data_IF_502625139791
#
_entry.id   IF_502625139791
#
_cell.length_a   1.000
_cell.length_b   1.000
_cell.length_c   1.000
_cell.angle_alpha   90.00
_cell.angle_beta   90.00
_cell.angle_gamma   90.00
#
_symmetry.space_group_name_H-M   'P 1'
#
loop_
_entity.id
_entity.type
_entity.pdbx_description
1 polymer ?
#
# COMPACT_ATOMS: atom_id res chain seq x y z
N UNK A 1 -0.68 1.92 -5.69
CA UNK A 1 -1.18 1.30 -4.71
C UNK A 1 -1.57 1.96 -3.08
N UNK A 2 -2.59 1.48 -2.25
CA UNK A 2 -3.44 2.39 -1.51
C UNK A 2 -2.55 1.61 0.31
N UNK A 3 -2.74 2.87 1.08
CA UNK A 3 -2.26 2.58 2.16
C UNK A 3 -3.80 2.32 3.18
N UNK A 4 -4.21 1.77 3.74
CA UNK A 4 -5.65 1.92 4.88
C UNK A 4 -5.16 1.47 6.54
N UNK A 5 -5.94 2.03 7.02
CA UNK A 5 -6.17 2.33 8.63
C UNK A 5 -7.00 1.89 9.25
N UNK A 6 -7.61 1.10 10.24
CA UNK A 6 -8.54 1.32 10.81
C UNK A 6 -8.21 1.31 12.40
N UNK A 7 -9.05 2.06 13.03
CA UNK A 7 -8.91 2.04 14.62
C UNK A 7 -10.15 2.36 15.32
N UNK A 8 -9.96 0.73 16.29
CA UNK A 8 -10.96 0.91 17.41
C UNK A 8 -10.18 0.92 18.53
N UNK A 9 -10.52 2.52 19.40
CA UNK A 9 -9.61 2.85 21.02
C UNK A 9 -10.51 3.06 21.89
N UNK A 10 -9.92 3.28 22.89
CA UNK A 10 -11.04 4.10 24.32
C UNK A 10 -10.98 5.37 24.71
N UNK A 11 -9.96 6.12 23.46
CA UNK A 11 -9.88 7.97 23.72
C UNK A 11 -10.30 7.84 22.23
N UNK A 12 -9.64 9.47 21.74
CA UNK A 12 -9.81 10.08 20.20
C UNK A 12 -8.84 9.60 19.54
N UNK A 13 -9.27 8.84 18.54
CA UNK A 13 -8.40 8.10 17.37
C UNK A 13 -7.80 8.79 16.73
N UNK A 14 -8.22 10.47 16.38
CA UNK A 14 -7.80 11.25 15.02
C UNK A 14 -6.23 11.15 14.58
N UNK A 15 -5.59 11.43 15.77
CA UNK A 15 -3.94 12.19 15.87
C UNK A 15 -3.71 10.78 15.95
N UNK A 16 -3.77 9.40 16.11
CA UNK A 16 -3.22 8.10 15.83
C UNK A 16 -3.47 7.72 14.46
N UNK A 17 -4.96 7.91 13.96
CA UNK A 17 -5.16 7.84 12.28
C UNK A 17 -4.37 8.60 11.52
N UNK A 18 -4.00 10.13 11.86
CA UNK A 18 -2.92 10.20 11.21
C UNK A 18 -1.37 9.95 11.10
N UNK A 19 -1.15 9.98 12.56
CA UNK A 19 0.50 9.41 12.58
C UNK A 19 0.50 7.80 11.79
N UNK A 20 -0.59 6.80 11.55
CA UNK A 20 -0.61 5.95 10.99
C UNK A 20 -0.63 5.51 9.68
N UNK A 21 -0.99 6.91 8.85
CA UNK A 21 -1.28 6.92 7.54
C UNK A 21 -0.06 7.88 7.55
N UNK A 22 0.95 8.50 8.02
CA UNK A 22 2.02 8.84 7.81
C UNK A 22 3.36 8.42 7.42
N UNK A 23 3.46 7.24 8.16
CA UNK A 23 4.01 5.88 8.23
C UNK A 23 4.03 4.95 6.96
N UNK A 24 2.67 5.38 6.12
CA UNK A 24 2.06 4.43 5.39
C UNK A 24 2.64 5.64 3.92
N UNK A 25 2.42 6.84 4.18
CA UNK A 25 2.44 7.72 3.07
C UNK A 25 3.41 7.05 1.82
N UNK A 26 4.81 6.43 1.90
CA UNK A 26 5.16 5.73 0.92
C UNK A 26 4.25 4.34 -0.32
N UNK A 27 3.11 3.94 0.53
CA UNK A 27 2.05 3.40 -0.17
C UNK A 27 1.09 4.92 -1.64
N UNK A 28 1.10 6.09 -1.26
CA UNK A 28 0.78 6.53 -2.07
C UNK A 28 0.93 8.20 -1.46
N UNK A 29 1.10 9.14 -2.17
CA UNK A 29 1.08 10.52 -2.17
C UNK A 29 -0.23 11.51 -2.95
N UNK A 30 -0.93 10.79 -3.54
CA UNK A 30 -1.70 11.83 -4.10
C UNK A 30 -3.18 12.20 -3.55
N UNK A 31 -3.65 11.78 -2.90
CA UNK A 31 -5.08 11.89 -1.76
C UNK A 31 -4.82 10.87 -0.43
N UNK A 32 -5.17 11.66 0.37
CA UNK A 32 -5.67 11.01 2.08
C UNK A 32 -6.99 11.51 2.55
N UNK A 33 -6.84 10.73 3.50
CA UNK A 33 -8.51 10.82 4.05
C UNK A 33 -8.93 10.01 5.38
N UNK A 34 -9.68 10.83 6.34
CA UNK A 34 -9.77 10.15 7.43
C UNK A 34 -11.46 10.39 7.61
N UNK A 35 -11.92 9.65 8.26
CA UNK A 35 -12.98 9.38 9.08
C UNK A 35 -12.95 8.40 9.97
N UNK A 36 -14.11 9.44 10.99
CA UNK A 36 -14.66 8.87 12.83
C UNK A 36 -15.61 9.06 12.60
N UNK A 37 -16.09 8.07 14.28
CA UNK A 37 -16.90 8.09 14.57
C UNK A 37 -17.68 8.37 15.62
N UNK A 38 -18.65 9.53 16.16
CA UNK A 38 -18.83 10.02 17.51
C UNK A 38 -20.01 9.94 17.68
N UNK A 39 -20.93 9.04 18.38
CA UNK A 39 -22.81 9.36 18.89
C UNK A 39 -22.87 9.09 17.49
N UNK A 40 -22.65 7.78 16.93
CA UNK A 40 -23.58 7.85 15.70
C UNK A 40 -23.69 9.03 14.89
N UNK A 41 -22.78 9.69 14.48
CA UNK A 41 -22.05 10.30 13.75
C UNK A 41 -20.96 10.82 13.19
N UNK A 42 -20.78 10.43 11.73
CA UNK A 42 -19.40 10.70 11.03
C UNK A 42 -18.62 12.16 10.96
N UNK A 43 -17.62 12.29 10.94
CA UNK A 43 -17.06 13.53 10.89
C UNK A 43 -15.58 13.28 9.58
N UNK A 44 -15.71 13.61 9.05
CA UNK A 44 -14.79 13.05 7.47
C UNK A 44 -14.49 14.32 6.64
N UNK A 45 -12.91 14.10 6.69
CA UNK A 45 -11.84 15.10 5.71
C UNK A 45 -11.08 14.18 4.80
N UNK A 46 -11.10 14.08 3.80
CA UNK A 46 -10.19 13.56 2.84
C UNK A 46 -9.92 14.92 1.65
N UNK A 47 -8.99 14.95 1.04
CA UNK A 47 -8.51 15.38 -0.01
C UNK A 47 -7.32 15.34 -0.93
N UNK A 48 -6.96 15.89 -2.06
CA UNK A 48 -5.76 15.72 -2.66
C UNK A 48 -4.42 16.31 -2.13
N UNK A 49 -3.40 15.07 -1.75
CA UNK A 49 -1.48 16.06 -1.40
C UNK A 49 -1.70 14.68 -0.31
N UNK A 50 -0.41 15.38 -0.02
CA UNK A 50 0.08 14.62 1.16
C UNK A 50 -0.91 14.44 2.40
N UNK A 51 -0.50 13.36 3.07
CA UNK A 51 -0.96 13.58 4.83
C UNK A 51 -1.11 14.67 5.41
N UNK A 52 -0.14 15.37 5.58
CA UNK A 52 0.58 16.73 6.64
C UNK A 52 -0.26 17.51 5.70
N UNK A 53 -0.04 17.52 4.34
CA UNK A 53 -0.89 18.68 3.40
C UNK A 53 -2.52 18.67 3.95
N UNK A 54 -2.99 17.51 3.95
CA UNK A 54 -4.67 17.38 3.60
C UNK A 54 -4.91 17.76 5.09
N UNK A 55 -4.82 17.27 5.87
CA UNK A 55 -4.94 17.79 7.77
C UNK A 55 -4.14 18.58 8.28
N UNK A 56 -4.99 20.07 8.48
CA UNK A 56 -4.58 20.73 9.49
C UNK A 56 -5.40 20.91 10.82
N UNK A 57 -4.96 21.53 11.85
CA UNK A 57 -5.74 21.50 12.98
C UNK A 57 -6.74 21.95 13.37
N UNK A 58 -7.54 22.73 12.54
CA UNK A 58 -9.14 22.92 11.94
C UNK A 58 -9.74 21.54 11.89
N UNK A 59 -9.33 20.47 11.07
CA UNK A 59 -9.67 19.25 10.47
C UNK A 59 -9.44 18.52 11.56
N UNK A 60 -8.34 18.36 12.38
CA UNK A 60 -8.20 17.05 13.43
C UNK A 60 -9.10 17.82 14.61
N UNK A 61 -9.49 18.53 15.02
CA UNK A 61 -10.34 19.04 16.24
C UNK A 61 -11.66 18.85 16.13
N UNK A 62 -11.98 18.61 14.69
CA UNK A 62 -13.31 18.30 14.19
C UNK A 62 -13.67 16.37 13.98
N UNK A 63 -12.26 15.77 13.48
CA UNK A 63 -12.15 14.33 13.32
C UNK A 63 -12.24 13.81 15.03
N UNK A 64 -13.15 13.99 15.96
CA UNK A 64 -13.58 13.34 16.76
C UNK A 64 -13.82 12.16 17.05
N UNK A 65 -14.08 11.03 18.05
CA UNK A 65 -14.79 10.05 18.39
C UNK A 65 -13.29 8.91 18.54
N UNK A 66 -13.68 7.69 18.75
CA UNK A 66 -13.21 6.61 19.07
C UNK A 66 -12.83 5.43 18.56
N UNK A 67 -13.57 5.58 17.38
CA UNK A 67 -13.47 4.73 16.23
C UNK A 67 -13.44 5.79 14.98
N UNK A 68 -12.74 4.82 13.76
CA UNK A 68 -12.49 5.87 12.75
C UNK A 68 -11.19 4.79 11.68
N UNK A 69 -11.42 5.01 10.52
CA UNK A 69 -10.56 4.87 9.29
C UNK A 69 -9.91 5.99 8.29
N UNK A 70 -9.00 5.31 8.08
CA UNK A 70 -7.85 6.00 6.99
C UNK A 70 -7.68 5.61 5.81
N UNK A 71 -7.27 6.56 4.73
CA UNK A 71 -6.46 6.11 3.74
C UNK A 71 -5.51 7.19 2.89
N UNK A 72 -4.84 6.42 2.23
CA UNK A 72 -3.85 7.02 1.40
C UNK A 72 -3.36 6.33 0.23
N UNK A 73 -3.91 7.36 -0.90
CA UNK A 73 -3.86 7.21 -2.34
C UNK A 73 -2.71 7.21 -3.08
N UNK A 74 -2.25 6.11 -4.14
CA UNK A 74 -1.33 6.11 -5.34
C UNK A 74 -2.68 6.40 -6.30
N UNK A 75 -1.85 7.65 -7.19
CA UNK A 75 -2.77 7.05 -8.79
C UNK A 75 -2.68 6.31 -9.22
N UNK A 76 -3.97 5.50 -9.59
CA UNK A 76 -4.61 4.45 -10.05
C UNK A 76 -5.67 5.13 -11.85
N UNK A 77 -5.59 4.03 -12.67
CA UNK A 77 -6.03 4.16 -13.62
C UNK A 77 -8.06 4.54 -13.02
N UNK A 78 -8.24 5.62 -13.34
CA UNK A 78 -9.98 5.92 -13.01
C UNK A 78 -9.67 6.81 -11.38
N UNK A 79 -9.09 7.04 -10.88
CA UNK A 79 -9.21 7.62 -9.63
C UNK A 79 -7.84 9.17 -9.66
N UNK A 80 -8.56 10.29 -9.90
CA UNK A 80 -7.61 11.59 -9.98
C UNK A 80 -8.10 12.92 -9.32
N UNK A 81 -9.75 13.04 -8.82
CA UNK A 81 -10.04 13.68 -8.35
C UNK A 81 -9.92 13.97 -6.75
N UNK A 82 -10.15 14.71 -6.03
CA UNK A 82 -11.04 14.57 -4.63
C UNK A 82 -11.75 13.95 -4.62
N UNK A 83 -12.51 13.71 -5.10
CA UNK A 83 -14.16 13.31 -5.17
C UNK A 83 -13.80 11.85 -4.99
N UNK A 84 -12.51 11.03 -5.65
CA UNK A 84 -12.75 9.88 -5.79
C UNK A 84 -11.28 9.66 -4.87
N UNK A 85 -11.08 10.23 -3.43
CA UNK A 85 -10.10 10.17 -2.32
C UNK A 85 -10.97 9.43 -1.58
N UNK A 86 -10.14 8.07 -1.13
CA UNK A 86 -10.97 7.58 -0.24
C UNK A 86 -10.58 7.95 1.33
N UNK A 87 -11.73 7.67 2.07
CA UNK A 87 -13.22 6.74 2.14
C UNK A 87 -13.93 7.45 1.50
N UNK A 88 -14.77 6.07 1.17
CA UNK A 88 -16.08 6.78 0.59
C UNK A 88 -17.43 6.26 1.93
N UNK A 89 -18.94 6.92 1.76
CA UNK A 89 -19.86 6.89 2.59
C UNK A 89 -20.94 6.60 1.41
N UNK A 90 -21.78 5.42 2.17
CA UNK A 90 -23.39 5.28 1.95
C UNK A 90 -23.84 5.51 3.37
N UNK A 91 -24.83 5.61 3.22
CA UNK A 91 -26.11 6.71 4.50
C UNK A 91 -27.03 5.08 4.57
N UNK A 92 -27.10 4.23 3.67
CA UNK A 92 -27.85 3.04 4.06
C UNK A 92 -27.24 1.73 3.63
N UNK A 93 -27.57 0.48 4.38
CA UNK A 93 -27.96 0.35 5.35
C UNK A 93 -27.14 1.12 6.89
N UNK A 94 -27.81 1.38 7.86
CA UNK A 94 -26.75 1.97 9.22
C UNK A 94 -25.76 3.06 8.72
N UNK A 95 -25.22 3.70 7.66
CA UNK A 95 -23.97 4.48 7.38
C UNK A 95 -22.78 3.78 7.87
N UNK A 96 -21.90 3.09 6.07
CA UNK A 96 -20.76 2.48 5.99
C UNK A 96 -19.91 3.42 5.20
N UNK A 97 -18.57 3.56 5.81
CA UNK A 97 -17.18 4.13 5.42
C UNK A 97 -16.31 2.75 4.84
N UNK A 98 -15.63 3.23 3.77
CA UNK A 98 -14.72 2.20 3.21
C UNK A 98 -13.93 2.78 2.51
N UNK A 99 -12.55 1.99 3.24
CA UNK A 99 -10.88 2.42 2.78
C UNK A 99 -10.60 0.92 2.08
N UNK A 100 -10.26 1.32 0.76
CA UNK A 100 -9.71 0.04 -0.14
C UNK A 100 -7.95 0.08 -0.73
N UNK A 101 -7.37 -0.76 -0.19
CA UNK A 101 -6.13 -1.03 -1.36
C UNK A 101 -6.22 -2.60 -2.09
N UNK A 102 -5.97 -2.41 -3.33
CA UNK A 102 -6.75 -3.43 -4.47
C UNK A 102 -6.91 -2.85 -5.65
N UNK A 103 -7.76 -3.51 -6.38
CA UNK A 103 -8.42 -3.20 -7.57
C UNK A 103 -9.41 -4.37 -7.97
N UNK A 104 -10.46 -4.11 -7.85
CA UNK A 104 -11.03 -5.31 -8.77
C UNK A 104 -11.05 -5.48 -10.08
N UNK A 105 -11.59 -6.82 -10.73
CA UNK A 105 -11.27 -6.71 -12.01
C UNK A 105 -12.33 -7.14 -12.98
N UNK A 106 -13.23 -6.99 -12.04
CA UNK A 106 -15.38 -7.20 -13.19
C UNK A 106 -15.86 -5.96 -12.37
N UNK A 107 -15.43 -4.77 -12.38
CA UNK A 107 -15.99 -3.44 -11.87
C UNK A 107 -16.98 -3.36 -12.80
N UNK A 108 -16.69 -3.38 -14.33
CA UNK A 108 -17.85 -2.90 -15.00
C UNK A 108 -19.24 -3.88 -14.80
N UNK A 109 -19.06 -5.28 -14.62
CA UNK A 109 -20.10 -6.17 -14.44
C UNK A 109 -20.75 -5.47 -12.97
N UNK A 110 -20.06 -5.52 -12.18
CA UNK A 110 -20.28 -5.12 -10.44
C UNK A 110 -21.41 -3.58 -10.80
N UNK A 111 -20.63 -3.00 -11.02
CA UNK A 111 -21.77 -1.48 -11.49
C UNK A 111 -22.41 -1.59 -12.27
N UNK A 112 -23.14 -2.76 -13.15
CA UNK A 112 -24.26 -2.97 -13.91
C UNK A 112 -25.08 -3.73 -13.04
N UNK A 113 -24.54 -4.75 -12.33
CA UNK A 113 -25.42 -5.32 -11.45
C UNK A 113 -25.74 -4.57 -9.96
N UNK A 114 -24.87 -3.86 -9.59
CA UNK A 114 -25.15 -2.77 -8.58
C UNK A 114 -26.41 -1.46 -9.07
N UNK A 115 -26.22 -1.16 -10.34
CA UNK A 115 -27.59 -0.14 -10.71
C UNK A 115 -28.86 -0.67 -11.15
N UNK A 116 -29.13 -2.26 -11.79
CA UNK A 116 -29.95 -2.84 -12.16
C UNK A 116 -30.67 -3.34 -11.19
N UNK A 117 -29.94 -4.53 -10.19
CA UNK A 117 -30.11 -5.44 -9.22
C UNK A 117 -30.90 -4.49 -7.85
N UNK A 118 -29.76 -3.84 -7.44
CA UNK A 118 -29.35 -3.49 -6.10
C UNK A 118 -29.87 -2.27 -5.93
N UNK A 119 -30.02 -1.27 -7.10
CA UNK A 119 -30.88 -0.12 -6.84
C UNK A 119 -30.39 1.40 -6.29
N UNK A 120 -28.49 0.95 -6.82
CA UNK A 120 -27.35 2.05 -6.31
C UNK A 120 -26.69 2.64 -7.52
N UNK A 121 -27.02 3.94 -7.10
CA UNK A 121 -25.69 4.90 -8.43
C UNK A 121 -24.37 4.53 -7.65
N UNK A 122 -23.79 4.96 -8.57
CA UNK A 122 -22.30 4.74 -8.49
C UNK A 122 -21.93 6.30 -9.24
N UNK A 123 -21.28 7.08 -8.52
CA UNK A 123 -21.14 8.49 -8.47
C UNK A 123 -19.01 8.56 -9.76
N UNK A 124 -18.42 7.87 -8.78
CA UNK A 124 -17.37 7.55 -9.31
C UNK A 124 -16.69 6.46 -10.11
N UNK A 125 -15.47 6.83 -10.92
CA UNK A 125 -14.78 5.34 -11.62
C UNK A 125 -14.00 4.59 -10.63
N UNK A 126 -14.45 4.82 -9.09
CA UNK A 126 -13.72 4.06 -8.22
C UNK A 126 -14.15 3.04 -8.09
N UNK A 127 -13.53 1.57 -8.58
CA UNK A 127 -13.69 0.53 -7.95
C UNK A 127 -14.10 0.04 -6.43
N UNK A 128 -13.49 0.68 -6.00
CA UNK A 128 -13.64 1.26 -4.13
C UNK A 128 -15.46 1.72 -3.69
N UNK A 129 -15.60 2.59 -4.74
CA UNK A 129 -17.26 2.82 -4.27
C UNK A 129 -18.57 1.76 -4.67
N UNK A 130 -17.63 1.18 -5.90
CA UNK A 130 -18.53 -0.09 -6.21
C UNK A 130 -18.13 -0.90 -5.17
N UNK A 131 -16.95 -1.34 -4.49
CA UNK A 131 -17.10 -2.04 -3.38
C UNK A 131 -18.04 -2.15 -2.44
N UNK A 132 -17.82 -0.61 -1.59
CA UNK A 132 -18.43 -0.48 -0.83
C UNK A 132 -19.75 -0.73 -1.18
N UNK A 133 -20.70 -0.46 -2.50
CA UNK A 133 -22.04 -0.36 -2.44
C UNK A 133 -22.12 -2.46 -2.35
N UNK A 134 -21.26 -2.69 -2.84
CA UNK A 134 -21.73 -4.49 -2.96
C UNK A 134 -21.52 -4.81 -1.51
N UNK A 135 -20.86 -4.69 -0.32
CA UNK A 135 -21.06 -4.79 0.72
C UNK A 135 -21.84 -3.93 1.51
N UNK A 136 -22.27 -3.12 1.34
CA UNK A 136 -23.87 -2.24 1.73
C UNK A 136 -25.13 -2.93 1.20
N UNK A 137 -25.17 -3.41 0.45
CA UNK A 137 -26.34 -4.08 -0.48
C UNK A 137 -26.26 -5.74 0.51
N UNK A 138 -25.39 -6.21 0.18
CA UNK A 138 -25.04 -7.55 1.29
C UNK A 138 -25.82 -7.09 2.52
N UNK A 139 -25.08 -6.41 3.43
CA UNK A 139 -25.48 -5.95 4.21
C UNK A 139 -27.31 -5.98 4.55
N UNK A 140 -27.25 -5.24 3.99
CA UNK A 140 -28.80 -4.85 3.66
C UNK A 140 -29.97 -6.18 3.65
N UNK A 141 -29.27 -6.87 2.55
CA UNK A 141 -29.89 -8.47 2.51
C UNK A 141 -30.74 -8.86 3.54
N UNK A 142 -29.70 -9.04 4.75
CA UNK A 142 -29.94 -9.06 5.74
C UNK A 142 -31.10 -8.69 6.82
N UNK A 143 -31.33 -7.72 5.85
CA UNK A 143 -32.46 -7.26 6.77
C UNK A 143 -33.14 -7.48 8.28
N UNK A 144 -31.83 -6.96 8.76
CA UNK A 144 -32.19 -7.09 11.03
C UNK A 144 -31.96 -5.24 10.73
N UNK A 145 -32.68 -4.75 11.97
CA UNK A 145 -32.51 -3.28 12.37
C UNK A 145 -30.98 -3.37 13.14
N UNK A 146 -30.64 -3.99 13.81
CA UNK A 146 -29.26 -4.55 14.46
C UNK A 146 -28.37 -5.64 13.74
N UNK A 147 -27.70 -5.58 12.84
CA UNK A 147 -26.79 -6.75 12.57
C UNK A 147 -25.83 -7.40 13.70
N UNK A 148 -25.74 -8.31 13.94
CA UNK A 148 -24.91 -9.45 14.39
C UNK A 148 -23.23 -9.31 13.84
N UNK A 149 -22.38 -10.25 14.23
CA UNK A 149 -21.35 -10.09 13.82
C UNK A 149 -21.49 -11.65 12.52
N UNK A 150 -22.15 -12.33 13.15
CA UNK A 150 -22.81 -13.27 11.51
C UNK A 150 -23.20 -12.59 10.89
N UNK A 151 -24.02 -11.68 11.00
CA UNK A 151 -24.48 -11.04 9.76
C UNK A 151 -23.59 -10.26 8.47
N UNK A 152 -22.57 -9.54 9.26
CA UNK A 152 -20.98 -8.98 9.10
C UNK A 152 -20.58 -9.60 8.35
N UNK A 153 -20.24 -11.50 9.04
CA UNK A 153 -18.98 -12.24 8.41
C UNK A 153 -20.28 -13.08 7.35
N UNK A 154 -21.29 -12.87 6.97
CA UNK A 154 -22.17 -13.40 5.99
C UNK A 154 -21.83 -12.52 4.70
N UNK A 155 -21.91 -11.25 4.99
CA UNK A 155 -22.07 -9.99 3.73
C UNK A 155 -20.58 -10.22 3.63
N UNK A 156 -19.62 -9.90 4.30
CA UNK A 156 -18.26 -10.60 3.84
C UNK A 156 -18.37 -11.83 2.69
N UNK A 157 -18.88 -12.81 2.78
CA UNK A 157 -18.81 -13.83 2.47
C UNK A 157 -19.42 -14.15 1.01
N UNK A 158 -20.68 -13.16 0.67
CA UNK A 158 -21.61 -12.74 0.03
C UNK A 158 -20.53 -11.97 -1.10
N UNK A 159 -19.90 -10.66 -0.45
CA UNK A 159 -18.68 -9.64 -1.23
C UNK A 159 -17.51 -10.83 -1.90
N UNK A 160 -17.10 -11.78 -0.95
CA UNK A 160 -16.00 -12.61 -1.97
C UNK A 160 -16.67 -13.05 -3.12
N UNK A 161 -18.02 -13.53 -2.89
CA UNK A 161 -18.72 -13.95 -4.10
C UNK A 161 -19.07 -13.50 -5.19
N UNK A 162 -18.85 -12.39 -5.10
CA UNK A 162 -19.70 -11.25 -6.42
C UNK A 162 -17.99 -10.78 -6.98
N UNK A 163 -16.82 -10.27 -5.62
CA UNK A 163 -16.37 -9.67 -5.76
C UNK A 163 -14.87 -10.43 -6.35
N UNK A 164 -14.30 -10.01 -7.95
CA UNK A 164 -12.97 -10.41 -8.39
C UNK A 164 -11.98 -9.88 -8.34
N UNK A 165 -10.88 -9.96 -8.10
CA UNK A 165 -9.78 -8.76 -7.89
C UNK A 165 -9.03 -8.93 -6.44
N UNK A 166 -7.69 -8.31 -6.42
CA UNK A 166 -6.79 -8.67 -4.98
C UNK A 166 -7.44 -6.97 -4.26
N UNK A 167 -7.59 -7.00 -3.05
CA UNK A 167 -8.34 -6.04 -2.37
C UNK A 167 -8.12 -6.64 -0.49
N UNK A 168 -7.52 -5.21 0.29
CA UNK A 168 -7.19 -5.34 1.41
C UNK A 168 -8.55 -3.86 1.65
N UNK A 169 -9.53 -4.53 2.48
CA UNK A 169 -10.33 -3.70 2.81
C UNK A 169 -10.31 -3.24 4.52
N UNK A 170 -10.68 -2.34 4.54
CA UNK A 170 -11.13 -1.69 6.04
C UNK A 170 -12.47 -0.69 5.80
N UNK A 171 -13.94 -1.40 6.83
CA UNK A 171 -14.65 -0.73 6.65
C UNK A 171 -15.38 -0.14 8.38
N UNK A 172 -16.33 0.72 8.15
CA UNK A 172 -16.92 1.18 9.49
C UNK A 172 -18.20 1.22 8.99
N UNK A 173 -18.86 0.41 10.14
CA UNK A 173 -20.57 0.50 10.25
C UNK A 173 -20.92 1.45 11.45
N UNK A 174 -21.37 2.55 11.45
CA UNK A 174 -21.38 3.20 12.46
C UNK A 174 -22.42 2.94 13.45
N UNK A 175 -21.68 3.29 14.76
CA UNK A 175 -22.50 2.88 15.80
C UNK A 175 -22.91 1.21 15.82
N UNK A 176 -21.95 -0.11 15.18
CA UNK A 176 -21.31 -1.09 15.46
C UNK A 176 -20.43 -1.22 15.85
N UNK A 177 -19.14 -0.38 14.96
CA UNK A 177 -18.01 -1.30 14.73
C UNK A 177 -17.00 -1.26 13.73
N UNK A 178 -16.01 -1.90 13.27
CA UNK A 178 -15.18 -1.91 12.25
C UNK A 178 -14.53 -3.44 11.86
N UNK A 179 -15.12 -3.30 10.57
CA UNK A 179 -14.58 -5.03 9.88
C UNK A 179 -13.05 -4.33 9.17
N UNK A 180 -12.91 -5.88 9.28
CA UNK A 180 -11.67 -5.63 7.82
C UNK A 180 -11.35 -6.94 7.50
N UNK A 181 -11.14 -6.98 6.27
CA UNK A 181 -11.20 -7.97 5.40
C UNK A 181 -10.15 -8.31 3.90
N UNK A 182 -9.54 -9.53 3.70
CA UNK A 182 -9.04 -10.12 2.94
C UNK A 182 -9.50 -10.61 1.16
N UNK A 183 -8.80 -10.68 0.37
CA UNK A 183 -9.31 -10.98 -0.51
C UNK A 183 -8.94 -12.66 -0.34
N UNK A 184 -9.24 -13.72 -1.30
CA UNK A 184 -9.58 -14.74 -1.03
C UNK A 184 -8.10 -15.57 -1.47
N UNK A 185 -7.18 -14.89 -2.43
CA UNK A 185 -6.09 -15.01 -2.62
C UNK A 185 -4.97 -14.03 -2.11
N UNK A 186 -5.41 -13.89 -0.74
CA UNK A 186 -4.33 -12.89 0.23
C UNK A 186 -3.60 -12.05 -1.47
N UNK A 187 -3.80 -11.11 -2.23
CA UNK A 187 -2.94 -10.87 -3.46
C UNK A 187 -2.56 -9.48 -2.41
N UNK A 188 -3.58 -8.43 -1.56
CA UNK A 188 -2.72 -7.24 -0.76
C UNK A 188 -2.72 -7.63 0.70
N UNK A 189 -1.41 -6.78 1.10
CA UNK A 189 -1.59 -7.22 2.90
C UNK A 189 -2.42 -6.58 3.55
N UNK A 190 -2.79 -7.08 4.70
CA UNK A 190 -3.11 -6.30 5.71
C UNK A 190 -3.14 -7.29 7.20
N UNK A 191 -2.83 -6.70 8.14
CA UNK A 191 -2.70 -7.32 9.34
C UNK A 191 -3.41 -6.43 10.72
N UNK A 192 -3.89 -6.94 11.56
CA UNK A 192 -4.54 -6.40 12.37
C UNK A 192 -3.23 -7.02 13.85
N UNK A 193 -3.41 -5.69 15.17
CA UNK A 193 -3.14 -5.59 16.46
C UNK A 193 -3.79 -5.21 17.31
N UNK A 194 -3.34 -5.41 18.73
CA UNK A 194 -3.77 -4.98 19.81
C UNK A 194 -3.05 -3.61 20.80
N UNK A 195 -3.22 -3.03 21.46
CA UNK A 195 -2.72 -2.28 22.24
C UNK A 195 -3.67 -2.72 23.66
N UNK A 196 -2.71 -2.75 25.08
CA UNK A 196 -3.82 -2.51 26.08
C UNK A 196 -3.49 -1.33 26.69
N UNK A 197 -4.51 -0.79 27.47
CA UNK A 197 -4.26 0.57 27.88
C UNK A 197 -5.42 0.76 29.54
N UNK A 198 -5.02 1.26 30.21
CA UNK A 198 -5.70 1.54 31.05
C UNK A 198 -7.58 1.00 31.76
N UNK A 199 -8.05 1.90 29.89
CA UNK A 199 -9.39 2.12 29.32
C UNK A 199 -9.65 0.79 28.97
N UNK A 200 -8.50 -0.18 28.68
CA UNK A 200 -9.16 -1.25 28.00
C UNK A 200 -8.15 -1.60 26.77
N UNK A 201 -8.45 -2.74 26.19
CA UNK A 201 -8.20 -3.47 24.79
C UNK A 201 -8.26 -2.55 24.03
N UNK A 202 -7.46 -2.04 22.50
CA UNK A 202 -7.63 -0.97 21.28
C UNK A 202 -7.44 -1.84 20.59
N UNK A 203 -8.03 -1.88 19.19
CA UNK A 203 -7.59 -2.81 18.29
C UNK A 203 -7.05 -1.61 16.94
N UNK A 204 -6.30 -2.02 16.10
CA UNK A 204 -5.99 -1.21 14.59
C UNK A 204 -5.54 -2.49 13.84
N UNK A 205 -6.08 -2.14 12.72
CA UNK A 205 -6.09 -2.93 11.25
C UNK A 205 -5.12 -2.12 9.89
N UNK A 206 -4.57 -2.73 9.51
CA UNK A 206 -3.47 -1.46 8.88
C UNK A 206 -2.98 -2.36 7.46
N UNK A 207 -2.39 -1.63 6.34
CA UNK A 207 -1.86 -2.55 5.44
C UNK A 207 -0.51 -3.17 5.79
N UNK A 208 0.28 -2.30 6.93
CA UNK A 208 1.58 -2.93 7.49
C UNK A 208 1.76 -2.61 8.94
N UNK A 209 2.78 -3.88 8.74
CA UNK A 209 2.97 -4.06 10.63
C UNK A 209 3.45 -2.44 11.22
N UNK A 210 4.18 -1.84 10.61
CA UNK A 210 4.92 -0.95 11.30
C UNK A 210 3.97 0.66 11.71
N UNK A 211 3.07 0.46 10.95
CA UNK A 211 1.67 1.13 11.66
C UNK A 211 1.44 0.63 12.74
N UNK A 212 1.61 -0.64 13.21
CA UNK A 212 0.92 -0.93 14.28
C UNK A 212 2.62 -0.82 15.20
N UNK A 213 3.52 -0.99 15.51
CA UNK A 213 4.88 -0.63 15.65
C UNK A 213 4.79 0.91 16.20
N UNK A 214 4.57 1.67 15.24
CA UNK A 214 4.94 3.18 15.75
C UNK A 214 3.98 3.97 16.57
N UNK A 215 2.43 3.16 16.35
CA UNK A 215 1.61 3.30 17.76
C UNK A 215 1.83 2.86 18.82
N UNK A 216 2.69 1.35 19.37
CA UNK A 216 2.87 0.87 20.33
C UNK A 216 1.74 -0.67 20.53
N UNK A 217 1.10 -0.50 19.03
CA UNK A 217 0.31 -1.75 19.18
C UNK A 217 1.01 -2.91 19.14
N UNK A 218 0.88 -4.05 19.60
CA UNK A 218 1.34 -5.40 19.26
C UNK A 218 0.83 -6.41 18.40
N UNK A 219 1.61 -6.32 17.21
CA UNK A 219 1.22 -7.31 16.04
C UNK A 219 0.41 -8.63 16.17
N UNK A 220 -0.98 -9.21 16.22
CA UNK A 220 -1.47 -10.07 16.56
C UNK A 220 -1.16 -11.32 15.25
N UNK A 221 -1.51 -11.23 13.99
CA UNK A 221 -1.07 -11.31 12.66
C UNK A 221 -1.35 -10.50 11.75
N UNK A 222 -1.36 -11.32 10.44
CA UNK A 222 -1.81 -11.14 9.09
C UNK A 222 -3.23 -11.89 9.11
N UNK A 223 -3.79 -10.72 8.85
CA UNK A 223 -5.24 -11.84 7.74
C UNK A 223 -4.90 -12.55 6.72
N UNK A 224 -5.69 -13.95 7.68
CA UNK A 224 -5.81 -14.94 6.60
C UNK A 224 -6.37 -14.81 4.75
N UNK A 225 -6.05 -15.26 3.52
CA UNK A 225 -7.11 -15.32 2.64
C UNK A 225 -8.88 -15.41 2.84
N UNK A 226 -9.62 -14.77 2.26
CA UNK A 226 -10.57 -14.86 2.38
C UNK A 226 -10.98 -14.43 4.02
N UNK A 227 -10.56 -14.38 4.83
CA UNK A 227 -10.92 -14.19 6.45
C UNK A 227 -11.31 -12.63 6.30
N UNK A 228 -12.02 -12.61 7.77
CA UNK A 228 -12.42 -11.10 7.59
C UNK A 228 -12.49 -11.13 9.80
N UNK A 229 -12.02 -9.87 9.91
CA UNK A 229 -11.84 -9.57 11.31
C UNK A 229 -13.21 -8.58 11.44
N UNK A 230 -13.39 -8.60 12.82
CA UNK A 230 -14.38 -7.54 13.37
C UNK A 230 -14.45 -7.15 14.56
N UNK A 231 -14.49 -6.08 14.79
CA UNK A 231 -13.83 -5.35 15.84
C UNK A 231 -15.57 -4.48 16.38
N UNK A 232 -16.16 -4.77 17.29
CA UNK A 232 -16.94 -3.89 17.98
C UNK A 232 -16.68 -2.35 18.57
N UNK A 233 -17.39 -1.67 18.53
CA UNK A 233 -17.46 -0.47 19.21
C UNK A 233 -17.12 -0.42 21.04
N UNK A 234 -17.75 -1.66 21.60
CA UNK A 234 -17.08 -2.16 22.90
C UNK A 234 -15.61 -2.30 22.69
N UNK A 235 -15.39 -3.13 21.84
CA UNK A 235 -13.81 -3.14 21.91
C UNK A 235 -13.86 -5.07 21.95
N UNK A 236 -14.64 -5.53 21.46
CA UNK A 236 -14.74 -7.21 21.30
C UNK A 236 -14.39 -7.23 19.55
N UNK A 237 -13.45 -8.34 19.82
CA UNK A 237 -12.77 -9.10 18.54
C UNK A 237 -13.16 -10.39 18.22
N UNK A 238 -13.75 -10.31 16.88
CA UNK A 238 -14.47 -11.35 16.09
C UNK A 238 -13.42 -11.57 14.90
N UNK A 239 -13.63 -13.14 14.58
CA UNK A 239 -12.63 -13.58 13.46
C UNK A 239 -13.48 -14.57 12.92
N UNK A 240 -13.52 -14.81 11.35
CA UNK A 240 -13.95 -15.53 10.29
C UNK A 240 -13.54 -16.00 9.25
N UNK A 241 -13.69 -17.46 8.65
CA UNK A 241 -13.50 -17.26 7.26
C UNK A 241 -14.52 -17.40 6.97
N UNK A 242 -14.45 -16.03 5.80
CA UNK A 242 -15.52 -15.92 4.72
C UNK A 242 -15.07 -16.53 3.06
N UNK A 243 -14.12 -17.19 2.92
CA UNK A 243 -14.00 -17.62 1.86
C UNK A 243 -14.14 -19.47 1.40
N UNK A 244 -14.80 -20.32 1.22
CA UNK A 244 -14.91 -21.42 0.84
C UNK A 244 -13.17 -22.22 0.43
N UNK A 245 -12.83 -21.24 -0.50
CA UNK A 245 -11.26 -22.33 -1.17
C UNK A 245 -10.62 -21.28 -0.80
N UNK A 246 -9.58 -20.63 0.08
CA UNK A 246 -8.42 -19.53 0.04
C UNK A 246 -6.93 -20.01 -0.33
N UNK A 247 -6.33 -19.46 -0.79
CA UNK A 247 -5.19 -19.35 -1.36
C UNK A 247 -4.29 -18.30 -1.20
N UNK A 248 -3.55 -19.01 -1.03
CA UNK A 248 -2.28 -17.93 -0.71
C UNK A 248 -1.57 -17.65 -1.93
N UNK A 249 -1.68 -16.17 -2.69
CA UNK A 249 -0.79 -16.08 -3.36
C UNK A 249 -0.75 -14.28 -3.24
N UNK A 250 0.09 -14.06 -2.24
CA UNK A 250 0.87 -12.57 -1.88
C UNK A 250 1.43 -11.89 -2.99
N UNK A 251 1.36 -10.79 -3.18
CA UNK A 251 2.03 -10.13 -4.60
C UNK A 251 3.51 -9.77 -3.79
N UNK A 252 4.36 -10.35 -4.81
CA UNK A 252 5.69 -10.22 -5.02
C UNK A 252 6.07 -8.74 -4.77
N UNK A 253 5.41 -8.02 -5.34
CA UNK A 253 6.38 -7.00 -5.79
C UNK A 253 5.83 -6.39 -4.30
N UNK A 254 5.37 -6.36 -3.50
CA UNK A 254 5.40 -5.73 -1.75
C UNK A 254 6.66 -6.02 -1.04
N UNK A 255 7.25 -7.08 -1.32
CA UNK A 255 8.72 -7.40 -1.04
C UNK A 255 9.61 -6.71 -2.25
N UNK A 256 9.29 -6.65 -3.43
CA UNK A 256 10.86 -6.34 -4.21
C UNK A 256 10.72 -5.02 -4.07
N UNK A 257 9.62 -3.95 -3.76
CA UNK A 257 9.90 -2.55 -4.15
C UNK A 257 8.90 -1.53 -3.05
N UNK A 258 7.73 -2.15 -2.93
CA UNK A 258 6.52 -1.18 -2.44
C UNK A 258 6.89 -1.42 -1.23
N UNK A 259 6.49 -1.92 -0.41
CA UNK A 259 6.41 -2.27 1.47
C UNK A 259 7.73 -1.51 1.87
N UNK A 260 7.47 -1.24 2.51
CA UNK A 260 8.72 -0.92 3.96
C UNK A 260 9.36 -1.90 4.54
N UNK A 261 10.76 -1.56 4.56
CA UNK A 261 11.90 -2.78 4.84
C UNK A 261 11.44 -3.84 5.91
N UNK A 262 11.24 -2.45 6.80
CA UNK A 262 11.12 -3.08 8.54
C UNK A 262 9.22 -3.37 8.89
N UNK A 263 8.66 -4.01 7.88
CA UNK A 263 7.74 -4.51 7.55
C UNK A 263 7.51 -6.14 7.54
N UNK A 264 6.93 -6.50 8.27
CA UNK A 264 6.43 -7.67 8.40
C UNK A 264 5.48 -8.26 7.30
N UNK A 265 5.33 -9.04 6.66
CA UNK A 265 3.84 -9.59 5.45
C UNK A 265 4.25 -10.93 5.49
N UNK A 266 2.73 -11.30 5.54
CA UNK A 266 2.59 -13.20 5.51
C UNK A 266 3.54 -13.52 6.57
N UNK A 267 4.57 -13.04 7.69
CA UNK A 267 5.19 -13.75 8.75
C UNK A 267 6.60 -13.43 7.77
N UNK A 268 6.81 -12.99 6.60
CA UNK A 268 7.75 -12.44 5.88
C UNK A 268 8.33 -11.29 6.15
N UNK A 269 9.62 -11.13 6.72
CA UNK A 269 10.49 -9.72 6.98
C UNK A 269 10.91 -9.38 5.30
N UNK A 270 10.37 -7.92 5.18
CA UNK A 270 10.51 -7.66 3.76
C UNK A 270 12.12 -7.28 3.69
N UNK A 271 12.66 -6.80 4.90
CA UNK A 271 13.92 -6.83 4.85
C UNK A 271 14.74 -7.75 4.00
N UNK A 272 14.80 -8.94 5.10
CA UNK A 272 15.22 -10.04 4.81
C UNK A 272 15.13 -10.82 3.48
N UNK A 273 13.46 -10.51 2.96
CA UNK A 273 13.71 -10.90 1.31
C UNK A 273 14.53 -10.10 0.44
N UNK A 274 14.65 -8.55 1.06
CA UNK A 274 15.32 -8.06 -0.31
C UNK A 274 17.16 -8.42 0.19
N UNK A 275 17.33 -9.19 1.05
CA UNK A 275 19.02 -9.57 1.78
C UNK A 275 19.16 -10.50 0.57
N UNK A 276 18.19 -11.76 0.73
CA UNK A 276 17.94 -12.42 -0.06
C UNK A 276 17.81 -12.49 -1.96
N UNK A 277 17.49 -11.55 -2.02
CA UNK A 277 17.28 -11.29 -3.38
C UNK A 277 18.94 -11.03 -3.98
N UNK A 278 19.66 -10.45 -2.87
CA UNK A 278 20.89 -10.00 -3.29
C UNK A 278 21.36 -11.27 -3.31
N UNK A 279 21.68 -12.43 -2.20
CA UNK A 279 22.26 -13.67 -2.26
C UNK A 279 22.16 -14.30 -4.13
N UNK A 280 20.75 -14.38 -4.24
CA UNK A 280 20.45 -15.08 -5.42
C UNK A 280 20.74 -14.26 -6.69
N UNK A 281 20.69 -13.14 -6.83
CA UNK A 281 21.31 -12.53 -7.86
C UNK A 281 23.25 -12.49 -7.96
N UNK A 282 23.59 -12.67 -6.11
CA UNK A 282 25.47 -13.11 -6.34
C UNK A 282 25.43 -14.52 -6.89
N UNK A 283 25.17 -15.67 -6.57
CA UNK A 283 24.54 -16.81 -7.03
C UNK A 283 24.81 -16.72 -8.52
N UNK A 284 23.55 -16.08 -9.52
CA UNK A 284 23.35 -15.80 -10.74
C UNK A 284 24.62 -15.66 -11.52
N UNK A 285 24.87 -14.66 -11.08
CA UNK A 285 26.86 -13.83 -11.55
C UNK A 285 27.48 -14.83 -11.65
N UNK A 286 27.77 -15.33 -10.80
CA UNK A 286 28.48 -16.50 -10.28
C UNK A 286 28.42 -17.31 -11.54
N UNK A 287 27.31 -17.88 -11.56
CA UNK A 287 27.27 -18.91 -12.28
C UNK A 287 27.11 -18.70 -13.88
N UNK A 288 26.96 -17.03 -14.26
CA UNK A 288 26.63 -16.70 -15.44
C UNK A 288 27.78 -16.32 -15.88
N UNK A 289 29.24 -15.90 -15.16
CA UNK A 289 30.26 -15.32 -15.47
C UNK A 289 31.12 -15.16 -14.39
N UNK A 290 31.71 -16.09 -13.83
CA UNK A 290 32.32 -16.37 -12.93
C UNK A 290 33.82 -15.52 -12.52
N UNK A 291 34.30 -15.15 -13.68
CA UNK A 291 35.37 -14.37 -13.75
C UNK A 291 35.42 -12.96 -14.34
N UNK A 292 33.84 -12.74 -14.01
CA UNK A 292 33.58 -10.96 -13.91
C UNK A 292 34.84 -9.94 -13.32
N UNK A 293 34.44 -9.17 -14.06
CA UNK A 293 35.56 -7.92 -13.77
C UNK A 293 34.97 -6.41 -13.02
N UNK A 294 33.90 -7.21 -12.37
CA UNK A 294 32.88 -5.69 -11.26
C UNK A 294 33.97 -5.13 -10.58
N UNK A 295 34.23 -3.88 -10.82
CA UNK A 295 35.31 -2.87 -9.50
C UNK A 295 34.25 -2.81 -8.61
N UNK A 296 33.03 -2.61 -8.40
CA UNK A 296 32.28 -2.00 -7.92
C UNK A 296 30.71 -2.03 -7.83
N UNK A 297 29.63 -2.21 -6.68
CA UNK A 297 28.43 -2.49 -6.82
C UNK A 297 27.87 -1.25 -6.24
N UNK A 298 26.78 -0.56 -7.02
CA UNK A 298 26.90 0.53 -6.74
C UNK A 298 24.68 0.67 -6.76
N UNK A 299 23.96 0.72 -5.74
CA UNK A 299 23.00 0.56 -5.80
C UNK A 299 22.15 2.32 -5.94
N UNK A 300 20.90 1.67 -7.19
CA UNK A 300 20.07 2.85 -6.93
C UNK A 300 19.26 2.96 -5.95
N UNK A 301 19.33 4.10 -5.37
CA UNK A 301 18.51 4.87 -4.42
C UNK A 301 17.29 4.83 -4.18
N UNK A 302 16.41 4.34 -3.56
CA UNK A 302 16.35 3.83 -2.29
C UNK A 302 16.68 2.18 -1.86
N UNK A 303 15.34 1.74 -2.38
CA UNK A 303 15.04 0.40 -2.49
C UNK A 303 16.00 -0.28 -2.56
N UNK A 304 16.82 -0.33 -3.65
CA UNK A 304 18.08 -1.54 -4.46
C UNK A 304 19.24 -1.67 -3.14
N UNK A 305 19.61 -0.78 -2.45
CA UNK A 305 20.34 -0.73 -1.12
C UNK A 305 20.65 -2.07 -0.55
N UNK A 306 19.91 -2.51 -0.51
CA UNK A 306 19.84 -3.94 0.84
C UNK A 306 20.19 -5.15 -0.04
N UNK A 307 19.93 -5.35 -1.32
CA UNK A 307 20.23 -6.56 -2.18
C UNK A 307 21.46 -6.09 -2.95
N UNK A 308 21.90 -4.21 -3.42
CA UNK A 308 23.20 -4.13 -3.66
C UNK A 308 24.14 -4.42 -2.67
N UNK A 309 24.00 -4.61 -1.29
CA UNK A 309 24.98 -4.90 -0.54
C UNK A 309 25.21 -5.89 0.04
N UNK A 310 24.11 -6.91 -0.48
CA UNK A 310 24.05 -8.33 0.26
C UNK A 310 24.68 -8.99 -1.53
N UNK A 311 24.68 -8.20 -2.24
CA UNK A 311 25.05 -9.03 -3.41
C UNK A 311 26.53 -8.41 -3.76
N UNK A 312 26.74 -7.25 -3.37
CA UNK A 312 28.71 -6.99 -3.26
C UNK A 312 29.32 -7.98 -1.99
N UNK A 313 28.70 -7.92 -1.22
CA UNK A 313 29.23 -9.19 0.40
C UNK A 313 29.52 -10.04 -0.49
N UNK A 314 28.58 -10.61 -1.17
CA UNK A 314 28.66 -12.07 -1.61
C UNK A 314 29.45 -12.44 -2.59
N UNK A 315 29.69 -11.42 -3.94
CA UNK A 315 30.90 -11.12 -4.97
C UNK A 315 31.90 -11.30 -4.33
N UNK A 316 32.43 -10.62 -2.82
CA UNK A 316 33.60 -10.50 -2.39
C UNK A 316 34.12 -8.52 -3.36
N UNK A 317 33.16 -7.66 -3.79
CA UNK A 317 33.35 -6.92 -4.29
C UNK A 317 32.67 -5.18 -3.51
N UNK A 318 33.59 -4.07 -3.65
CA UNK A 318 33.04 -3.42 -2.82
C UNK A 318 31.88 -2.37 -2.92
N UNK A 319 31.15 -2.23 -2.28
CA UNK A 319 29.56 -1.56 -2.28
C UNK A 319 30.38 -0.03 -1.91
N UNK A 320 29.85 0.72 -2.70
CA UNK A 320 29.15 2.24 -2.83
C UNK A 320 28.27 2.85 -2.75
N UNK A 321 28.38 3.85 -2.38
CA UNK A 321 27.09 5.05 -2.59
C UNK A 321 27.59 6.11 -3.96
N UNK A 322 27.36 5.27 -5.34
CA UNK A 322 27.44 6.36 -6.49
C UNK A 322 27.02 6.98 -6.46
N UNK A 323 25.11 6.74 -6.56
CA UNK A 323 24.02 8.11 -6.39
C UNK A 323 23.14 8.22 -5.35
N UNK A 324 23.18 9.80 -5.29
CA UNK A 324 22.48 10.22 -4.47
C UNK A 324 21.01 10.15 -4.41
N UNK A 325 20.15 10.22 -3.89
CA UNK A 325 18.78 11.11 -4.63
C UNK A 325 18.36 12.19 -3.69
N UNK A 326 17.81 13.03 -4.45
CA UNK A 326 17.17 14.51 -4.19
C UNK A 326 15.96 13.94 -3.13
N UNK A 327 15.86 13.98 -1.95
CA UNK A 327 15.01 14.13 -1.03
C UNK A 327 13.79 15.08 -1.22
N UNK A 328 14.48 16.60 -1.51
CA UNK A 328 13.00 17.60 -1.34
C UNK A 328 12.87 18.17 -2.77
N UNK A 329 12.31 17.09 -3.49
CA UNK A 329 12.35 17.43 -5.09
C UNK A 329 10.21 17.19 -4.75
N UNK A 330 9.97 18.92 -5.29
CA UNK A 330 8.70 19.09 -5.46
C UNK A 330 8.01 18.43 -6.85
N UNK A 331 7.01 17.82 -7.18
CA UNK A 331 5.87 17.77 -8.79
C UNK A 331 6.54 18.91 -9.20
N UNK A 332 7.07 18.02 -10.53
CA UNK A 332 7.61 19.22 -11.32
C UNK A 332 6.78 19.48 -12.14
N UNK A 333 6.26 20.81 -11.98
CA UNK A 333 5.13 21.42 -12.91
C UNK A 333 5.19 20.54 -14.57
N UNK A 334 3.94 20.93 -15.25
CA UNK A 334 4.11 20.39 -16.48
C UNK A 334 4.41 21.92 -17.03
N UNK A 335 5.72 22.38 -17.37
CA UNK A 335 5.86 23.09 -18.21
C UNK A 335 5.99 23.18 -19.81
N UNK A 336 4.66 24.09 -20.34
CA UNK A 336 4.70 24.08 -22.00
C UNK A 336 6.29 24.75 -22.35
N UNK A 337 6.55 23.34 -23.47
CA UNK A 337 7.62 23.47 -24.08
C UNK A 337 8.09 22.09 -24.02
N UNK A 338 9.13 21.44 -25.49
CA UNK A 338 9.40 20.32 -25.71
C UNK A 338 10.76 20.20 -25.22
N UNK A 339 11.13 21.37 -25.70
CA UNK A 339 12.76 21.83 -24.58
C UNK A 339 13.51 21.02 -23.20
N UNK A 340 12.51 21.05 -22.75
CA UNK A 340 12.71 21.25 -21.06
C UNK A 340 12.22 19.71 -20.85
N UNK A 341 12.08 18.35 -21.33
CA UNK A 341 11.68 17.20 -20.98
C UNK A 341 13.13 16.35 -20.54
N UNK A 342 14.20 16.57 -21.17
CA UNK A 342 15.07 15.90 -20.77
C UNK A 342 16.32 16.01 -19.67
N UNK A 343 15.44 16.54 -18.33
CA UNK A 343 16.11 16.82 -17.23
C UNK A 343 15.51 15.79 -15.94
N UNK A 344 14.48 15.33 -15.90
CA UNK A 344 13.93 14.47 -15.00
C UNK A 344 14.53 13.42 -14.35
N UNK A 345 15.78 12.57 -14.43
CA UNK A 345 15.95 11.87 -13.74
C UNK A 345 17.44 12.13 -13.25
N UNK A 346 18.23 13.27 -13.92
CA UNK A 346 19.33 14.23 -12.63
C UNK A 346 18.50 15.31 -11.59
N UNK A 347 17.45 15.82 -12.06
CA UNK A 347 16.53 15.98 -11.24
C UNK A 347 16.60 15.09 -9.89
N UNK A 348 16.47 14.21 -10.03
CA UNK A 348 16.20 12.95 -9.29
C UNK A 348 17.38 12.28 -8.12
N UNK A 349 18.29 12.09 -9.15
CA UNK A 349 19.85 11.64 -9.13
C UNK A 349 20.70 12.38 -9.08
N UNK A 350 21.70 12.64 -8.13
CA UNK A 350 23.46 13.03 -8.64
C UNK A 350 24.05 12.07 -8.42
N UNK A 351 25.42 12.01 -9.48
CA UNK A 351 26.20 11.18 -9.43
C UNK A 351 27.55 11.26 -8.63
N UNK A 352 28.17 10.57 -8.34
CA UNK A 352 29.64 10.89 -6.98
C UNK A 352 30.14 10.43 -8.40
N UNK A 353 31.17 11.02 -8.99
CA UNK A 353 32.07 11.00 -10.43
C UNK A 353 33.30 10.03 -9.62
N UNK A 354 33.76 10.47 -8.30
CA UNK A 354 34.89 9.78 -7.79
C UNK A 354 34.48 8.14 -7.77
N UNK A 355 33.36 7.77 -7.60
CA UNK A 355 32.60 6.31 -7.11
C UNK A 355 32.63 5.42 -9.00
N UNK A 356 32.74 6.43 -9.91
CA UNK A 356 32.48 6.02 -11.26
C UNK A 356 33.67 6.10 -12.13
N UNK A 357 34.64 7.03 -11.92
CA UNK A 357 35.95 6.99 -12.94
C UNK A 357 36.62 5.64 -13.00
N UNK A 358 37.03 5.47 -14.02
CA UNK A 358 38.15 3.93 -14.70
C UNK A 358 37.29 2.84 -14.02
N UNK A 359 36.34 3.02 -13.75
CA UNK A 359 35.76 1.78 -12.75
C UNK A 359 35.09 0.90 -14.13
N UNK A 360 34.56 -0.06 -13.83
CA UNK A 360 33.53 -1.44 -14.36
C UNK A 360 32.79 -1.41 -12.83
N UNK A 361 31.38 -0.70 -13.25
CA UNK A 361 30.52 -0.48 -12.55
C UNK A 361 29.32 -1.61 -12.15
N UNK A 362 28.78 -2.24 -11.65
CA UNK A 362 27.55 -2.76 -11.40
C UNK A 362 26.43 -1.70 -10.75
N UNK A 363 25.42 -2.01 -11.52
CA UNK A 363 24.40 -0.76 -11.14
C UNK A 363 23.30 -1.45 -10.65
N UNK A 364 22.82 -1.81 -9.01
CA UNK A 364 21.67 -2.65 -9.07
C UNK A 364 20.27 -1.80 -8.70
N UNK A 365 19.44 -2.45 -9.63
CA UNK A 365 17.89 -1.68 -9.15
C UNK A 365 16.99 -2.64 -9.16
N UNK A 366 16.03 -1.94 -8.35
CA UNK A 366 15.09 -2.92 -7.62
C UNK A 366 14.21 -3.93 -8.90
N UNK A 367 13.75 -3.03 -10.14
CA UNK A 367 13.09 -3.36 -11.49
C UNK A 367 13.37 -2.29 -12.67
N UNK A 368 13.08 -3.33 -13.58
CA UNK A 368 13.27 -2.82 -14.69
C UNK A 368 11.75 -2.85 -15.64
N UNK A 369 10.86 -1.60 -15.30
CA UNK A 369 9.42 -1.11 -16.24
C UNK A 369 9.52 -1.21 -17.97
N UNK A 370 9.94 0.28 -17.91
CA UNK A 370 9.60 0.90 -19.14
C UNK A 370 11.52 0.87 -19.61
N UNK A 371 12.23 0.80 -18.73
CA UNK A 371 13.51 0.79 -18.97
C UNK A 371 13.80 2.44 -19.54
N UNK A 372 13.17 3.48 -19.55
CA UNK A 372 13.61 4.89 -19.88
C UNK A 372 14.53 5.11 -18.74
N UNK A 373 14.05 5.34 -17.38
CA UNK A 373 14.83 5.69 -16.30
C UNK A 373 16.29 4.86 -16.44
N UNK A 374 16.36 3.61 -16.64
CA UNK A 374 17.94 3.16 -16.54
C UNK A 374 18.48 3.52 -17.65
N UNK A 375 18.17 3.85 -19.00
CA UNK A 375 18.81 4.14 -19.84
C UNK A 375 19.59 5.71 -19.47
N UNK A 376 19.12 6.55 -18.76
CA UNK A 376 19.27 7.59 -18.08
C UNK A 376 20.65 7.46 -16.95
N UNK A 377 20.06 6.34 -16.56
CA UNK A 377 20.94 6.24 -15.04
C UNK A 377 22.57 5.73 -15.58
N UNK A 378 22.38 4.17 -16.83
CA UNK A 378 23.28 3.99 -17.52
C UNK A 378 24.45 5.19 -17.89
N UNK A 379 23.63 6.44 -18.45
CA UNK A 379 24.33 7.36 -19.14
C UNK A 379 24.91 8.53 -18.42
N UNK A 380 24.45 8.27 -17.06
CA UNK A 380 24.65 9.38 -15.75
C UNK A 380 26.05 8.69 -15.60
N UNK A 381 26.27 7.76 -15.15
CA UNK A 381 27.45 6.69 -14.59
C UNK A 381 28.47 6.64 -16.02
N UNK A 382 28.20 6.50 -17.19
CA UNK A 382 29.24 6.67 -18.48
C UNK A 382 30.16 8.31 -18.47
N UNK A 383 28.90 9.48 -18.13
CA UNK A 383 29.29 10.79 -18.07
C UNK A 383 29.98 10.91 -17.02
N UNK A 384 29.47 10.07 -16.00
CA UNK A 384 30.68 10.11 -14.49
C UNK A 384 31.88 9.07 -15.02
N UNK A 385 32.49 8.86 -15.87
CA UNK A 385 33.42 8.22 -16.11
C UNK A 385 33.44 6.94 -15.64
N UNK A 386 32.41 6.27 -16.33
CA UNK A 386 32.56 4.55 -15.82
C UNK A 386 33.30 3.67 -17.06
N UNK A 387 34.43 3.03 -16.43
CA UNK A 387 34.64 2.62 -18.14
C UNK A 387 33.63 1.20 -18.64
N UNK A 388 33.18 0.26 -17.89
CA UNK A 388 31.94 -0.47 -18.14
C UNK A 388 30.74 -0.11 -17.23
N UNK A 389 29.76 -0.33 -17.72
CA UNK A 389 28.23 -0.45 -17.16
C UNK A 389 27.70 -1.28 -17.23
N UNK A 390 27.61 -2.66 -15.74
CA UNK A 390 26.39 -3.48 -15.76
C UNK A 390 25.34 -2.79 -15.38
N UNK A 391 24.27 -3.81 -15.65
CA UNK A 391 22.89 -3.33 -14.74
C UNK A 391 22.60 -4.72 -14.41
N UNK A 392 21.89 -4.68 -13.27
CA UNK A 392 21.73 -5.76 -12.43
C UNK A 392 20.15 -5.61 -11.88
N UNK A 393 18.67 -6.20 -12.02
CA UNK A 393 17.42 -6.10 -11.99
C UNK A 393 17.50 -7.09 -10.64
N UNK A 394 16.96 -6.28 -9.21
CA UNK A 394 16.17 -7.55 -8.06
C UNK A 394 14.89 -8.69 -8.86
N UNK A 395 14.29 -7.57 -9.45
CA UNK A 395 12.98 -8.21 -10.06
C UNK A 395 13.36 -8.96 -11.50
N UNK A 396 12.70 -10.10 -11.87
CA UNK A 396 12.88 -10.65 -12.76
C UNK A 396 12.30 -9.83 -13.58
N UNK A 397 12.13 -9.93 -15.03
CA UNK A 397 11.54 -9.37 -16.38
C UNK A 397 9.85 -8.69 -15.93
N UNK A 398 9.86 -7.85 -15.58
CA UNK A 398 8.30 -7.18 -15.68
C UNK A 398 7.82 -6.72 -17.18
N UNK A 399 6.64 -8.05 -17.52
CA UNK A 399 6.12 -8.41 -18.73
C UNK A 399 4.96 -8.06 -18.95
N UNK A 400 3.99 -8.01 -17.66
CA UNK A 400 2.54 -8.08 -17.90
C UNK A 400 2.10 -7.23 -17.01
N UNK A 401 0.69 -6.03 -17.01
CA UNK A 401 0.52 -5.42 -16.32
C UNK A 401 -0.19 -6.19 -15.02
N UNK A 402 -0.13 -5.13 -13.64
CA UNK A 402 -1.04 -5.23 -12.98
C UNK A 402 -1.89 -5.25 -12.65
N UNK A 403 -2.85 -6.37 -12.36
CA UNK A 403 -4.45 -5.86 -12.88
C UNK A 403 -5.15 -5.87 -10.99
N UNK A 404 -4.07 -6.40 -9.93
CA UNK A 404 -4.53 -5.94 -8.69
C UNK A 404 -4.13 -4.80 -7.85
N UNK A 405 -3.95 -3.69 -8.22
CA UNK A 405 -3.53 -2.23 -7.68
C UNK A 405 -2.31 -1.79 -7.58
N UNK A 406 -1.30 -2.46 -8.87
CA UNK A 406 -0.20 -1.42 -9.00
C UNK A 406 -0.12 -1.20 -9.91
N UNK A 407 -0.11 0.25 -10.23
CA UNK A 407 -0.16 0.85 -11.39
C UNK A 407 1.51 1.09 -11.93
#
# INVERSE_FOLDING_TARGET
MCGIVGIVGKSNVNQALYDALTVLQHRGQDAAGIVTSHDGRLFLRKDNGLVRDVFHQRHMQRLVGHMGIGHVRYPTAGSSTSAEAQPFYVNSPYGITLAHNGNLTNVEQLAKEIYESDLRHVNTNSDSEVLLNVFAHELAVRGKLQPTEEDIFAAVTDVHHRCRGGYAVVAMITGYGIVGFRDPDAIRPIVFGQRHTDEGVEYMIASESVSLDVLGFTLIRDLAPGEAVYITEDGKLHTRQCAANPKYAPCIFEHVYLARPDSIIDGISVYKARLRMGEKLADKILRERPDHDIDVVIPIPDTSRTAALELANHLGVKFREGFVKNRYIGRTFIMPGQAARKKSVRQKLNAIELEFRGKNVMLVDDSIVRGTTCKQIIQMAREAGAKNVYFCSAAPAVRYPNVYGID
#
